data_IF_851874783733
#
_entry.id   IF_851874783733
#
_cell.length_a   1.000
_cell.length_b   1.000
_cell.length_c   1.000
_cell.angle_alpha   90.00
_cell.angle_beta   90.00
_cell.angle_gamma   90.00
#
_symmetry.space_group_name_H-M   'P 1'
#
loop_
_entity.id
_entity.type
_entity.pdbx_description
1 polymer ?
#
# COMPACT_ATOMS: atom_id res chain seq x y z
N UNK A 1 -2.26 -26.43 -18.37
CA UNK A 1 -2.22 -26.21 -16.76
C UNK A 1 -1.15 -24.97 -16.56
N UNK A 2 -1.41 -23.77 -16.48
CA UNK A 2 -0.34 -22.93 -16.00
C UNK A 2 0.30 -23.46 -14.86
N UNK A 3 1.68 -23.69 -15.13
CA UNK A 3 2.50 -23.98 -14.01
C UNK A 3 2.64 -22.89 -12.75
N UNK A 4 2.16 -21.24 -12.74
CA UNK A 4 2.18 -20.48 -12.15
C UNK A 4 1.39 -20.87 -10.92
N UNK A 5 0.50 -21.79 -10.66
CA UNK A 5 -0.43 -21.81 -9.95
C UNK A 5 -0.61 -22.96 -8.85
N UNK A 6 0.79 -23.79 -9.08
CA UNK A 6 1.42 -24.48 -8.09
C UNK A 6 1.87 -24.21 -7.13
N UNK A 7 3.01 -22.76 -7.09
CA UNK A 7 3.81 -21.78 -6.37
C UNK A 7 3.31 -21.58 -5.01
N UNK A 8 2.03 -21.14 -4.43
CA UNK A 8 1.70 -20.68 -3.46
C UNK A 8 1.47 -21.48 -2.16
N UNK A 9 1.79 -22.65 -2.28
CA UNK A 9 1.77 -23.65 -0.70
C UNK A 9 2.94 -22.97 -0.02
N UNK A 10 2.69 -22.53 1.08
CA UNK A 10 3.23 -21.75 2.22
C UNK A 10 4.36 -22.96 2.87
N UNK A 11 5.70 -22.05 2.46
CA UNK A 11 6.77 -22.98 2.87
C UNK A 11 7.45 -22.38 4.04
N UNK A 12 7.49 -23.69 5.25
CA UNK A 12 7.98 -23.48 6.53
C UNK A 12 9.72 -23.31 6.09
N UNK A 13 10.22 -22.11 7.00
CA UNK A 13 11.45 -22.27 6.83
C UNK A 13 12.44 -21.74 8.20
N UNK A 14 12.99 -22.36 8.64
CA UNK A 14 13.79 -22.36 10.12
C UNK A 14 14.20 -21.04 10.24
N UNK A 15 14.16 -20.75 11.28
CA UNK A 15 14.26 -19.47 12.35
C UNK A 15 15.47 -18.77 11.87
N UNK A 16 16.35 -19.60 11.89
CA UNK A 16 17.72 -19.22 11.64
C UNK A 16 17.94 -18.35 10.16
N UNK A 17 17.25 -19.16 8.69
CA UNK A 17 16.89 -18.99 7.17
C UNK A 17 16.08 -17.40 7.59
N UNK A 18 14.77 -17.10 8.50
CA UNK A 18 14.63 -16.15 8.69
C UNK A 18 14.87 -14.74 9.04
N UNK A 19 15.66 -15.29 10.02
CA UNK A 19 16.73 -14.02 10.75
C UNK A 19 18.14 -13.16 10.15
N UNK A 20 18.41 -14.45 8.70
CA UNK A 20 19.41 -14.16 8.19
C UNK A 20 18.78 -13.26 7.40
N UNK A 21 17.86 -13.80 5.98
CA UNK A 21 17.25 -13.42 5.31
C UNK A 21 17.08 -12.12 5.49
N UNK A 22 15.54 -12.00 6.96
CA UNK A 22 15.58 -10.60 6.83
C UNK A 22 17.41 -9.22 6.98
N UNK A 23 18.47 -10.00 7.83
CA UNK A 23 19.57 -8.81 8.13
C UNK A 23 19.72 -8.76 6.85
N UNK A 24 19.99 -9.64 5.61
CA UNK A 24 20.64 -9.71 3.87
C UNK A 24 19.96 -8.96 3.99
N UNK A 25 18.38 -9.02 3.28
CA UNK A 25 17.54 -7.63 2.68
C UNK A 25 17.03 -6.14 3.31
N UNK A 26 17.50 -6.24 4.69
CA UNK A 26 17.72 -4.90 4.97
C UNK A 26 18.83 -4.00 4.96
N UNK A 27 20.11 -5.04 5.36
CA UNK A 27 21.05 -4.50 5.04
C UNK A 27 21.23 -4.13 3.11
N UNK A 28 20.94 -4.93 1.90
CA UNK A 28 20.30 -4.21 0.94
C UNK A 28 19.53 -3.44 0.40
N UNK A 29 18.62 -3.25 1.00
CA UNK A 29 17.96 -2.19 1.04
C UNK A 29 18.57 -1.03 1.73
N UNK A 30 19.29 -0.53 2.61
CA UNK A 30 20.05 0.77 3.14
C UNK A 30 21.35 0.64 2.03
N UNK A 31 22.17 -0.35 1.48
CA UNK A 31 23.22 0.09 0.47
C UNK A 31 22.53 0.56 -0.97
N UNK A 32 20.94 -0.05 -1.32
CA UNK A 32 20.57 1.08 -2.20
C UNK A 32 19.91 2.40 -1.99
N UNK A 33 19.70 2.12 -0.78
CA UNK A 33 19.21 3.67 -0.42
C UNK A 33 20.56 4.46 -0.17
N UNK A 34 21.83 4.21 0.23
CA UNK A 34 22.92 4.85 -0.08
C UNK A 34 23.70 5.05 -1.21
N UNK A 35 23.25 4.17 -2.09
CA UNK A 35 24.08 4.32 -3.81
C UNK A 35 23.33 4.72 -4.86
N UNK A 36 21.82 4.86 -4.15
CA UNK A 36 21.15 4.95 -5.60
C UNK A 36 20.72 6.64 -5.69
N UNK A 37 21.61 6.84 -6.64
CA UNK A 37 21.45 8.39 -7.46
C UNK A 37 20.37 8.86 -8.02
N UNK A 38 18.79 8.33 -7.46
CA UNK A 38 17.80 8.83 -7.76
C UNK A 38 18.01 10.08 -7.30
N UNK A 39 17.05 11.33 -7.73
CA UNK A 39 16.56 11.91 -7.01
C UNK A 39 15.67 11.86 -6.50
N UNK A 40 15.68 12.62 -4.64
CA UNK A 40 14.88 12.05 -3.89
C UNK A 40 13.88 12.89 -3.74
N UNK A 41 12.80 12.90 -3.38
CA UNK A 41 11.83 13.67 -2.72
C UNK A 41 12.07 13.68 -1.46
N UNK A 42 12.49 15.20 -0.64
CA UNK A 42 12.66 15.82 0.72
C UNK A 42 11.82 17.11 0.78
N UNK A 43 11.85 17.51 -0.27
CA UNK A 43 11.17 18.84 0.27
C UNK A 43 9.47 18.96 0.19
N UNK A 44 9.01 19.49 2.00
CA UNK A 44 7.97 19.51 1.96
C UNK A 44 7.71 21.16 1.97
N UNK A 45 6.21 21.29 1.68
CA UNK A 45 5.50 22.46 1.64
C UNK A 45 4.55 22.24 2.22
N UNK A 46 3.43 23.33 3.32
CA UNK A 46 2.57 22.75 3.47
C UNK A 46 1.54 23.57 2.77
N UNK A 47 1.68 24.82 2.52
CA UNK A 47 0.22 25.04 1.42
C UNK A 47 0.32 23.96 0.59
N UNK A 48 -1.53 23.64 -0.08
CA UNK A 48 -1.61 23.06 -0.76
C UNK A 48 -1.00 23.42 -2.41
N UNK A 49 -0.75 22.42 -3.46
CA UNK A 49 -0.77 23.24 -4.71
C UNK A 49 -1.80 23.24 -5.12
N UNK A 50 -2.62 24.17 -5.96
CA UNK A 50 -3.86 24.85 -6.47
C UNK A 50 -4.69 23.72 -6.83
N UNK A 51 -4.34 22.37 -7.66
CA UNK A 51 -4.95 21.17 -8.32
C UNK A 51 -5.12 20.13 -7.51
N UNK A 52 -6.51 19.47 -7.43
CA UNK A 52 -6.75 18.52 -6.84
C UNK A 52 -6.99 17.19 -8.42
N UNK A 53 -5.82 16.63 -8.54
CA UNK A 53 -5.22 15.56 -8.71
C UNK A 53 -6.49 14.34 -8.59
N UNK A 54 -6.24 14.07 -6.92
CA UNK A 54 -7.35 13.09 -6.45
C UNK A 54 -7.30 12.83 -4.80
N UNK A 55 -8.33 12.60 -4.26
CA UNK A 55 -8.28 12.33 -3.09
C UNK A 55 -9.13 11.13 -2.41
N UNK A 56 -8.74 10.70 -1.34
CA UNK A 56 -9.24 9.53 -0.68
C UNK A 56 -9.39 9.17 0.83
N UNK A 57 -10.48 8.95 1.64
CA UNK A 57 -10.46 8.67 2.93
C UNK A 57 -10.67 7.60 3.18
N UNK A 58 -10.31 6.67 4.18
CA UNK A 58 -10.43 5.47 5.10
C UNK A 58 -10.55 5.75 6.22
N UNK A 59 -11.59 4.61 6.55
CA UNK A 59 -11.94 4.49 8.15
C UNK A 59 -10.69 4.15 8.80
N UNK A 60 -10.95 5.01 10.27
CA UNK A 60 -9.55 5.10 11.38
C UNK A 60 -10.23 3.73 12.10
N UNK A 61 -11.08 3.12 12.26
CA UNK A 61 -11.84 2.20 13.19
C UNK A 61 -12.39 0.97 12.62
N UNK A 62 -11.67 -0.14 12.20
CA UNK A 62 -12.70 -0.97 11.92
C UNK A 62 -12.68 -2.49 13.07
N UNK A 63 -13.87 -3.14 13.30
CA UNK A 63 -14.41 -4.07 14.25
C UNK A 63 -13.71 -5.01 13.82
N UNK A 64 -12.36 -6.13 13.85
CA UNK A 64 -12.15 -6.70 12.95
C UNK A 64 -12.10 -7.95 14.44
N UNK A 65 -13.01 -9.15 14.00
CA UNK A 65 -13.31 -10.27 14.74
C UNK A 65 -12.21 -11.00 15.10
N UNK A 66 -12.21 -11.48 17.09
CA UNK A 66 -10.98 -11.33 17.56
C UNK A 66 -9.74 -10.95 18.02
N UNK A 67 -9.89 -9.51 17.36
CA UNK A 67 -8.93 -8.25 17.38
C UNK A 67 -9.37 -6.98 18.44
N UNK A 68 -8.40 -7.21 19.62
CA UNK A 68 -8.28 -6.42 20.83
C UNK A 68 -8.69 -4.26 20.10
N UNK A 69 -9.42 -3.82 20.48
CA UNK A 69 -10.02 -2.54 19.98
C UNK A 69 -8.97 -1.66 20.37
N UNK A 70 -8.16 -1.82 21.85
CA UNK A 70 -6.59 -0.92 22.09
C UNK A 70 -5.49 -0.69 20.98
N UNK A 71 -5.53 -1.94 20.15
CA UNK A 71 -4.46 -1.86 18.65
C UNK A 71 -5.01 -1.08 17.54
N UNK A 72 -6.23 -1.18 17.47
CA UNK A 72 -7.24 0.33 16.66
C UNK A 72 -6.64 1.50 16.75
N UNK A 73 -6.80 1.85 18.16
CA UNK A 73 -6.64 2.79 18.65
C UNK A 73 -5.00 3.18 19.01
N UNK A 74 -4.00 2.37 19.02
CA UNK A 74 -2.71 2.70 19.13
C UNK A 74 -2.28 2.86 17.50
N UNK A 75 -2.92 2.07 16.78
CA UNK A 75 -2.75 2.25 15.45
C UNK A 75 -3.35 3.94 15.04
N UNK A 76 -4.41 4.33 15.29
CA UNK A 76 -4.78 5.84 14.86
C UNK A 76 -2.99 6.76 15.28
N UNK A 77 -2.68 6.48 16.85
CA UNK A 77 -1.51 6.90 17.07
C UNK A 77 -0.07 7.46 16.10
N UNK A 78 -0.24 5.36 15.70
CA UNK A 78 0.97 5.32 14.70
C UNK A 78 0.59 6.30 13.15
N UNK A 79 -0.63 6.19 12.85
CA UNK A 79 -0.55 6.55 11.77
C UNK A 79 -0.54 8.28 11.63
N UNK A 80 -1.13 8.84 12.81
CA UNK A 80 -0.80 10.14 13.56
C UNK A 80 0.86 10.71 12.63
N UNK A 81 1.74 9.85 13.83
CA UNK A 81 3.26 9.81 13.54
C UNK A 81 3.72 9.93 12.06
N UNK A 82 3.35 9.05 11.33
CA UNK A 82 3.82 8.30 10.32
C UNK A 82 3.04 9.63 9.14
N UNK A 83 1.81 10.28 9.20
CA UNK A 83 1.05 11.49 8.64
C UNK A 83 2.00 12.48 8.46
N UNK A 84 2.63 12.80 10.13
CA UNK A 84 3.29 13.93 9.79
C UNK A 84 4.94 14.21 9.23
N UNK A 85 5.01 12.87 9.06
CA UNK A 85 6.48 13.03 7.86
C UNK A 85 6.22 12.92 6.47
N UNK A 86 4.89 12.70 6.15
CA UNK A 86 5.08 12.44 5.16
C UNK A 86 3.76 13.81 4.27
N UNK A 87 2.84 14.50 5.01
CA UNK A 87 2.17 15.57 4.67
C UNK A 87 3.36 16.84 3.83
N UNK A 88 2.87 17.49 2.86
CA UNK A 88 3.32 18.43 2.35
C UNK A 88 4.48 18.36 1.26
N UNK A 89 4.70 16.74 1.54
CA UNK A 89 5.77 15.80 0.35
C UNK A 89 5.63 16.47 -0.60
N UNK A 90 6.67 17.37 -1.11
CA UNK A 90 6.69 17.20 -3.00
C UNK A 90 7.63 16.35 -3.70
N UNK A 91 7.04 16.09 -5.10
CA UNK A 91 7.98 15.23 -5.61
C UNK A 91 7.99 15.89 -6.83
N UNK A 92 9.35 16.16 -7.24
CA UNK A 92 9.64 16.81 -8.23
C UNK A 92 9.75 16.27 -10.01
N UNK A 93 9.57 16.35 -11.00
CA UNK A 93 10.36 15.78 -12.18
C UNK A 93 11.44 14.59 -11.56
N UNK A 94 11.42 13.86 -11.70
CA UNK A 94 12.58 12.75 -11.71
C UNK A 94 12.90 12.60 -10.40
N UNK A 95 11.95 12.88 -9.28
CA UNK A 95 12.26 12.68 -8.09
C UNK A 95 11.63 10.89 -7.77
N UNK A 96 11.96 10.75 -6.61
CA UNK A 96 10.97 9.61 -6.14
C UNK A 96 11.13 9.84 -4.59
N UNK A 97 9.30 9.18 -4.40
CA UNK A 97 9.26 9.04 -3.11
C UNK A 97 9.69 7.41 -2.68
N UNK A 98 9.87 7.52 -1.16
CA UNK A 98 10.06 6.11 -0.49
C UNK A 98 9.43 6.11 0.70
N UNK A 99 8.16 5.06 1.17
CA UNK A 99 7.35 5.22 2.05
C UNK A 99 8.40 5.33 3.23
N UNK A 100 9.39 3.95 3.54
CA UNK A 100 10.09 3.94 4.69
C UNK A 100 11.52 4.74 5.22
N UNK A 101 11.93 5.38 3.70
CA UNK A 101 13.03 6.24 3.74
C UNK A 101 12.26 7.48 4.24
N UNK A 102 11.27 8.31 4.12
CA UNK A 102 10.83 9.16 4.58
C UNK A 102 10.03 9.27 6.19
N UNK A 103 9.36 8.06 6.30
CA UNK A 103 8.84 8.00 7.60
C UNK A 103 10.02 7.33 8.61
N UNK A 104 10.89 6.46 7.96
CA UNK A 104 11.85 5.95 9.12
C UNK A 104 11.59 4.77 9.69
N UNK A 105 12.19 4.15 10.38
CA UNK A 105 12.30 2.89 11.36
C UNK A 105 10.88 3.24 12.67
N UNK A 106 9.66 2.70 12.51
CA UNK A 106 8.99 2.86 13.70
C UNK A 106 9.76 2.08 14.91
N UNK A 107 9.02 2.90 16.10
CA UNK A 107 9.90 2.85 17.29
C UNK A 107 9.15 3.07 18.59
N UNK A 108 9.67 2.28 19.65
CA UNK A 108 8.47 3.22 20.82
C UNK A 108 9.21 4.30 21.61
N UNK A 109 10.82 4.75 21.29
CA UNK A 109 11.14 5.73 21.63
C UNK A 109 10.79 7.20 20.94
N UNK A 110 10.42 6.90 19.41
CA UNK A 110 9.65 7.34 18.34
C UNK A 110 8.10 7.73 18.63
N UNK A 111 7.62 7.15 19.80
CA UNK A 111 6.25 7.67 20.02
C UNK A 111 5.26 6.19 19.59
N UNK A 112 5.89 5.51 18.79
CA UNK A 112 5.16 4.53 18.08
C UNK A 112 4.43 3.37 18.99
N UNK A 113 3.31 3.26 19.02
CA UNK A 113 2.15 1.92 19.84
C UNK A 113 2.33 0.81 19.38
N UNK A 114 1.68 0.07 20.15
CA UNK A 114 2.34 -1.46 19.35
C UNK A 114 0.90 -1.41 18.53
N UNK A 115 0.49 -1.89 17.29
CA UNK A 115 -0.59 -2.29 16.58
C UNK A 115 -0.74 -3.56 16.11
N UNK A 116 -1.83 -3.72 15.17
CA UNK A 116 -1.34 -4.94 14.85
C UNK A 116 -0.78 -5.20 13.56
N UNK A 117 -0.08 -6.39 13.08
CA UNK A 117 0.81 -6.94 12.32
C UNK A 117 0.30 -7.87 11.74
N UNK A 118 0.16 -8.08 10.52
CA UNK A 118 -0.07 -9.26 9.91
C UNK A 118 1.36 -10.32 9.69
N UNK A 119 1.51 -11.17 9.79
CA UNK A 119 2.48 -12.26 10.10
C UNK A 119 1.97 -13.78 9.71
N UNK A 120 2.51 -14.34 8.73
CA UNK A 120 2.04 -15.71 8.10
C UNK A 120 0.25 -16.14 8.21
N UNK A 121 -0.66 -15.27 7.58
CA UNK A 121 -1.80 -15.39 7.86
C UNK A 121 -2.79 -15.44 9.09
N UNK A 122 -1.72 -14.89 10.23
CA UNK A 122 -2.53 -14.51 11.09
C UNK A 122 -2.18 -13.23 11.36
N UNK A 123 -1.95 -12.32 13.08
CA UNK A 123 -1.50 -11.03 13.32
C UNK A 123 -0.62 -11.44 14.30
N UNK A 124 0.45 -10.37 15.10
CA UNK A 124 0.72 -10.34 16.02
C UNK A 124 0.84 -9.03 16.65
N UNK A 125 1.14 -8.18 17.84
CA UNK A 125 1.15 -7.53 18.19
C UNK A 125 2.48 -6.77 17.71
N UNK A 126 2.68 -5.27 17.83
CA UNK A 126 4.37 -4.82 17.58
C UNK A 126 4.14 -3.25 17.11
N UNK A 127 4.94 -2.58 17.50
CA UNK A 127 5.40 -0.96 17.24
C UNK A 127 4.92 -0.68 15.94
N UNK A 128 4.42 0.69 15.48
CA UNK A 128 3.86 0.96 14.31
C UNK A 128 2.95 0.01 13.40
N UNK A 129 2.31 -0.96 14.19
CA UNK A 129 1.31 -1.75 14.10
C UNK A 129 0.06 -1.00 13.24
N UNK A 130 -0.19 -1.42 12.24
CA UNK A 130 -1.44 -0.56 11.23
C UNK A 130 -1.05 0.72 10.08
N UNK A 131 0.08 0.63 10.42
CA UNK A 131 1.17 1.44 8.92
C UNK A 131 0.81 1.08 7.51
N UNK A 132 0.40 0.04 7.21
CA UNK A 132 -0.27 -0.71 6.21
C UNK A 132 -1.25 -0.08 5.53
N UNK A 133 -1.98 0.54 6.95
CA UNK A 133 -3.22 1.36 5.71
C UNK A 133 -2.98 2.62 4.98
N UNK A 134 -1.91 2.87 5.76
CA UNK A 134 -1.59 4.72 5.45
C UNK A 134 -0.92 4.33 3.89
N UNK A 135 -0.09 3.04 3.51
CA UNK A 135 0.58 2.78 2.26
C UNK A 135 -0.47 2.64 1.42
N UNK A 136 -1.39 1.75 1.58
CA UNK A 136 -2.93 1.23 1.29
C UNK A 136 -3.25 2.36 0.43
N UNK A 137 -3.82 3.51 1.20
CA UNK A 137 -4.29 4.93 0.80
C UNK A 137 -3.12 5.54 -0.25
N UNK A 138 -1.91 5.86 0.00
CA UNK A 138 -1.25 6.07 -1.13
C UNK A 138 -0.91 5.81 -2.61
N UNK A 139 -0.54 4.61 -2.42
CA UNK A 139 -1.04 3.44 -3.39
C UNK A 139 -2.17 3.53 -4.46
N UNK A 140 -3.40 3.28 -3.46
CA UNK A 140 -4.63 3.58 -4.13
C UNK A 140 -4.87 5.18 -4.72
N UNK A 141 -4.55 6.25 -4.40
CA UNK A 141 -4.79 7.31 -4.89
C UNK A 141 -3.61 7.54 -6.09
N UNK A 142 -2.28 7.19 -5.96
CA UNK A 142 -1.26 7.20 -6.69
C UNK A 142 -1.78 6.45 -8.23
N UNK A 143 -2.36 5.51 -8.51
CA UNK A 143 -3.20 4.97 -9.72
C UNK A 143 -4.16 5.43 -9.57
N UNK A 144 -4.51 6.65 -9.70
CA UNK A 144 -5.45 7.60 -10.04
C UNK A 144 -4.38 9.07 -10.30
N UNK A 145 -3.77 8.77 -10.92
CA UNK A 145 -2.23 10.06 -11.30
C UNK A 145 -1.67 9.26 -12.11
N UNK A 146 -0.49 10.48 -12.75
CA UNK A 146 -0.01 9.99 -13.97
C UNK A 146 1.87 9.54 -13.53
N UNK A 147 1.77 9.57 -11.88
CA UNK A 147 2.76 8.98 -11.08
C UNK A 147 2.85 7.36 -11.64
N UNK A 148 4.11 7.10 -11.31
CA UNK A 148 5.08 5.74 -11.61
C UNK A 148 5.09 5.36 -10.25
N UNK A 149 4.43 4.01 -10.14
CA UNK A 149 4.54 2.99 -9.07
C UNK A 149 5.88 2.05 -9.61
N UNK A 150 7.47 2.68 -8.34
CA UNK A 150 8.31 2.03 -8.98
C UNK A 150 8.76 0.46 -8.27
N UNK A 151 7.96 0.59 -6.50
CA UNK A 151 8.18 -0.41 -5.56
C UNK A 151 6.81 -0.45 -5.34
N UNK A 152 6.13 -1.76 -5.30
CA UNK A 152 4.88 -2.29 -4.82
C UNK A 152 4.77 -3.77 -4.30
N UNK A 153 4.40 -3.77 -3.05
CA UNK A 153 4.26 -5.69 -2.54
C UNK A 153 3.03 -5.63 -2.48
N UNK A 154 2.55 -7.06 -2.66
CA UNK A 154 0.94 -7.37 -2.15
C UNK A 154 1.18 -8.43 -1.01
N UNK A 155 0.21 -8.83 -0.25
CA UNK A 155 -0.30 -9.44 0.95
C UNK A 155 0.25 -10.47 0.24
N UNK A 156 0.54 -11.97 1.03
CA UNK A 156 0.71 -13.10 0.38
C UNK A 156 -0.80 -14.00 0.87
N UNK A 157 -1.15 -13.61 1.60
CA UNK A 157 -2.69 -14.13 2.29
C UNK A 157 -3.54 -13.36 2.54
N UNK A 158 -4.90 -13.80 2.33
CA UNK A 158 -5.93 -12.79 2.30
C UNK A 158 -6.99 -13.03 3.67
N UNK A 159 -6.47 -12.66 4.70
CA UNK A 159 -6.94 -13.06 6.28
C UNK A 159 -7.85 -12.64 6.46
N UNK A 160 -8.75 -11.21 5.59
CA UNK A 160 -9.98 -10.87 6.06
C UNK A 160 -11.21 -11.27 4.89
N UNK A 161 -12.54 -11.61 5.16
CA UNK A 161 -13.20 -11.99 4.26
C UNK A 161 -13.88 -10.49 3.90
N UNK A 162 -14.38 -10.19 2.83
CA UNK A 162 -14.74 -9.34 2.06
C UNK A 162 -16.31 -8.50 2.56
N UNK A 163 -15.88 -8.43 3.56
CA UNK A 163 -17.34 -7.81 4.21
C UNK A 163 -17.36 -6.16 4.10
N UNK A 164 -18.04 -5.85 2.99
CA UNK A 164 -18.24 -4.57 2.14
C UNK A 164 -17.24 -3.54 1.89
N UNK A 165 -16.25 -4.69 1.27
CA UNK A 165 -15.24 -3.57 0.47
C UNK A 165 -15.25 -2.74 -0.55
N UNK A 166 -15.07 -1.66 -0.62
CA UNK A 166 -15.58 -0.22 -1.77
C UNK A 166 -14.20 -0.12 -2.00
N UNK A 167 -13.16 -1.23 -2.13
CA UNK A 167 -12.08 -0.88 -3.47
C UNK A 167 -11.62 -2.61 -3.70
N UNK A 168 -11.23 -2.64 -5.15
CA UNK A 168 -10.84 -4.23 -5.58
C UNK A 168 -9.75 -4.85 -4.65
N UNK A 169 -10.08 -6.00 -5.26
CA UNK A 169 -8.99 -7.13 -4.25
C UNK A 169 -7.65 -6.54 -4.72
N UNK A 170 -6.47 -6.27 -3.65
CA UNK A 170 -5.46 -5.93 -3.75
C UNK A 170 -5.01 -4.68 -4.44
N UNK A 171 -6.47 -3.91 -4.07
CA UNK A 171 -6.08 -2.35 -4.24
C UNK A 171 -4.71 -1.79 -3.19
N UNK A 172 -4.38 -2.56 -2.01
CA UNK A 172 -2.91 -2.12 -1.49
C UNK A 172 -1.70 -1.90 -1.83
N UNK A 173 -1.06 -1.45 -0.97
CA UNK A 173 0.55 -1.83 -1.05
C UNK A 173 0.73 -1.95 0.26
N UNK A 174 1.07 -3.45 0.49
CA UNK A 174 2.36 -4.07 1.46
C UNK A 174 3.45 -3.29 2.00
N UNK A 175 3.53 -2.94 3.30
CA UNK A 175 5.06 -2.20 3.68
C UNK A 175 5.55 -3.17 4.91
N UNK A 176 6.98 -3.30 4.96
CA UNK A 176 7.27 -3.99 6.35
C UNK A 176 9.11 -3.17 6.09
N UNK A 177 9.02 -2.48 7.36
CA UNK A 177 10.48 -2.03 7.80
C UNK A 177 11.81 -2.32 7.80
N UNK A 178 12.68 -2.48 6.55
CA UNK A 178 12.70 -1.52 5.79
C UNK A 178 12.70 -2.12 4.23
N UNK A 179 12.66 -3.06 3.98
CA UNK A 179 12.72 -4.72 2.78
C UNK A 179 11.86 -4.16 1.81
N UNK A 180 10.39 -4.30 2.47
CA UNK A 180 9.01 -3.84 1.45
C UNK A 180 8.90 -2.64 1.39
N UNK A 181 9.17 -1.93 0.95
CA UNK A 181 8.78 -0.59 0.72
C UNK A 181 7.66 -0.03 -0.88
N UNK A 182 6.91 1.48 -0.44
CA UNK A 182 6.03 1.97 -1.70
C UNK A 182 6.89 2.87 -2.08
N UNK A 183 7.32 2.66 -3.24
CA UNK A 183 8.20 3.75 -4.17
C UNK A 183 7.68 4.57 -5.52
N UNK A 184 7.38 5.49 -5.22
CA UNK A 184 6.70 6.07 -6.27
C UNK A 184 7.74 7.35 -6.71
N UNK A 185 7.36 7.12 -8.15
CA UNK A 185 8.21 8.10 -8.77
C UNK A 185 7.81 9.43 -9.71
N UNK A 186 7.89 10.55 -10.20
CA UNK A 186 7.21 11.45 -10.98
C UNK A 186 7.79 11.75 -11.96
N UNK A 187 7.27 11.08 -13.04
CA UNK A 187 8.16 10.74 -14.67
C UNK A 187 7.06 12.02 -15.59
N UNK A 188 6.72 12.51 -14.65
CA UNK A 188 5.94 14.11 -15.48
C UNK A 188 6.54 15.02 -15.33
N UNK A 189 6.37 16.19 -16.05
CA UNK A 189 6.99 17.63 -15.73
C UNK A 189 6.33 18.13 -15.75
N UNK A 190 5.41 18.38 -14.13
CA UNK A 190 4.64 18.75 -13.15
C UNK A 190 5.37 18.63 -12.00
N UNK A 191 5.14 19.47 -10.84
CA UNK A 191 5.16 19.00 -9.84
C UNK A 191 4.17 18.64 -8.64
N UNK A 192 4.13 17.37 -8.10
CA UNK A 192 2.97 16.72 -7.42
C UNK A 192 3.64 16.78 -5.46
N UNK A 193 2.70 17.44 -5.29
CA UNK A 193 2.67 17.32 -3.49
C UNK A 193 1.51 16.04 -3.22
N UNK A 194 2.50 15.58 -2.06
CA UNK A 194 1.17 14.41 -1.12
C UNK A 194 0.86 15.13 0.05
N UNK A 195 -0.92 15.10 0.36
CA UNK A 195 -1.22 15.71 1.42
C UNK A 195 -2.08 13.85 2.31
N UNK A 196 -1.34 14.57 3.68
CA UNK A 196 -1.91 13.34 4.19
C UNK A 196 -2.04 14.21 5.35
N UNK A 197 -3.92 13.87 6.16
CA UNK A 197 -3.98 13.92 8.00
C UNK A 197 -5.43 13.27 8.18
N UNK A 198 -5.98 13.15 9.73
CA UNK A 198 -6.49 12.60 10.00
C UNK A 198 -7.39 13.50 10.67
N UNK A 199 -8.74 13.16 10.37
CA UNK A 199 -9.91 13.37 10.85
C UNK A 199 -10.32 12.89 12.11
N UNK A 200 -11.51 13.19 12.76
CA UNK A 200 -11.82 11.97 13.95
C UNK A 200 -12.04 10.57 13.37
N UNK A 201 -12.71 10.44 12.21
CA UNK A 201 -13.11 8.92 11.59
C UNK A 201 -12.47 8.77 10.61
N UNK A 202 -11.73 9.35 9.66
CA UNK A 202 -10.70 8.70 8.78
C UNK A 202 -9.51 8.94 8.55
N UNK A 203 -9.16 8.58 7.90
CA UNK A 203 -7.51 8.48 7.28
C UNK A 203 -7.95 9.11 6.07
N UNK A 204 -7.28 10.73 5.90
CA UNK A 204 -7.40 11.19 4.56
C UNK A 204 -6.32 11.45 3.64
N UNK A 205 -6.18 11.59 2.69
CA UNK A 205 -5.11 11.67 1.11
C UNK A 205 -5.63 12.89 0.03
N UNK A 206 -4.97 13.15 -0.32
CA UNK A 206 -4.61 13.94 -1.47
C UNK A 206 -3.51 13.62 -2.00
N UNK A 207 -3.47 13.79 -3.70
CA UNK A 207 -2.73 14.26 -4.48
C UNK A 207 -2.89 16.09 -4.97
N UNK A 208 -1.89 16.39 -4.80
CA UNK A 208 -1.96 17.82 -5.46
C UNK A 208 -0.83 17.97 -6.73
N UNK A 209 -1.23 18.97 -7.24
CA UNK A 209 -0.80 19.17 -8.32
C UNK A 209 -0.44 21.00 -9.36
N UNK A 210 0.42 21.30 -9.93
CA UNK A 210 0.39 22.56 -10.01
C UNK A 210 -0.43 23.31 -11.63
N UNK A 211 -1.01 22.05 -11.94
CA UNK A 211 -1.69 22.14 -13.39
C UNK A 211 -2.61 20.89 -13.60
N UNK A 212 -4.15 21.08 -13.58
CA UNK A 212 -4.78 20.25 -14.32
C UNK A 212 -4.11 18.95 -15.24
N UNK A 213 -4.54 17.96 -14.56
CA UNK A 213 -4.23 16.90 -15.32
C UNK A 213 -4.74 16.55 -16.36
N UNK A 214 -3.26 16.24 -17.55
CA UNK A 214 -4.06 15.38 -19.12
C UNK A 214 -5.14 14.61 -19.03
N UNK A 215 -4.78 13.96 -17.95
CA UNK A 215 -5.50 12.38 -18.10
C UNK A 215 -6.08 12.65 -16.78
N UNK A 216 -7.45 11.66 -16.78
CA UNK A 216 -8.23 10.76 -15.61
C UNK A 216 -8.40 9.77 -15.76
N UNK A 217 -8.26 9.06 -14.77
CA UNK A 217 -7.58 7.45 -14.96
C UNK A 217 -9.00 6.44 -13.80
N UNK A 218 -9.13 5.34 -14.84
CA UNK A 218 -10.80 4.94 -13.53
C UNK A 218 -10.06 3.33 -13.51
N UNK A 219 -9.66 3.24 -12.63
CA UNK A 219 -9.13 2.20 -11.70
C UNK A 219 -10.17 0.96 -11.15
N UNK A 220 -9.98 -0.17 -12.07
CA UNK A 220 -10.77 -1.37 -11.96
C UNK A 220 -10.39 -2.74 -11.60
N UNK A 221 -10.91 -3.81 -11.94
CA UNK A 221 -10.76 -5.38 -11.41
C UNK A 221 -10.55 -5.92 -12.32
N UNK A 222 -9.86 -7.14 -12.78
CA UNK A 222 -10.37 -8.05 -14.05
C UNK A 222 -9.78 -8.92 -13.74
N UNK A 223 -10.49 -10.32 -14.42
CA UNK A 223 -9.87 -11.54 -13.94
C UNK A 223 -9.92 -12.14 -12.94
N UNK A 224 -10.85 -11.54 -12.08
CA UNK A 224 -11.16 -11.99 -10.47
C UNK A 224 -11.61 -13.20 -10.78
N UNK A 225 -10.79 -14.14 -9.94
CA UNK A 225 -11.08 -15.69 -9.46
C UNK A 225 -10.43 -16.22 -8.06
N UNK A 226 -11.13 -16.95 -7.97
CA UNK A 226 -11.09 -17.90 -6.38
C UNK A 226 -11.24 -19.29 -7.06
N UNK A 227 -9.87 -19.86 -7.09
CA UNK A 227 -9.43 -20.99 -6.90
C UNK A 227 -8.87 -22.26 -5.79
N UNK A 228 -9.82 -23.34 -6.14
CA UNK A 228 -9.02 -24.35 -5.01
C UNK A 228 -7.34 -25.04 -5.89
N UNK A 229 -6.90 -25.32 -4.73
CA UNK A 229 -5.61 -25.82 -5.33
C UNK A 229 -5.34 -26.79 -4.97
N UNK A 230 -4.59 -28.20 -5.55
CA UNK A 230 -4.09 -29.48 -5.01
C UNK A 230 -3.81 -29.95 -3.90
N UNK A 231 -3.54 -28.86 -2.95
CA UNK A 231 -3.07 -29.25 -1.90
C UNK A 231 -4.38 -28.76 -0.57
N UNK A 232 -5.34 -28.43 -1.50
CA UNK A 232 -6.48 -27.83 -0.40
C UNK A 232 -7.18 -26.76 -0.12
N UNK A 233 -5.93 -25.80 -0.24
CA UNK A 233 -6.18 -24.15 0.31
C UNK A 233 -6.98 -23.47 -0.98
N UNK A 234 -7.53 -22.51 -1.27
CA UNK A 234 -8.15 -21.43 -2.22
C UNK A 234 -7.35 -20.24 -2.25
N UNK A 235 -6.97 -20.05 -3.72
CA UNK A 235 -6.39 -18.89 -3.84
C UNK A 235 -6.81 -18.06 -4.53
N UNK A 236 -6.87 -16.40 -4.08
CA UNK A 236 -7.96 -15.55 -4.95
C UNK A 236 -6.67 -14.64 -5.97
N UNK A 237 -7.20 -14.47 -6.73
CA UNK A 237 -7.06 -14.15 -7.80
C UNK A 237 -6.97 -12.81 -8.26
N UNK A 238 -6.77 -11.28 -9.40
CA UNK A 238 -7.29 -11.05 -10.01
C UNK A 238 -5.84 -9.61 -10.48
N UNK A 239 -6.06 -9.00 -11.42
CA UNK A 239 -5.47 -8.25 -11.95
C UNK A 239 -6.49 -6.58 -11.80
N UNK A 240 -5.55 -5.51 -11.51
CA UNK A 240 -6.20 -4.57 -11.24
C UNK A 240 -5.63 -3.57 -12.63
N UNK A 241 -6.70 -3.29 -13.11
CA UNK A 241 -6.17 -1.71 -14.63
C UNK A 241 -6.84 -0.74 -14.02
N UNK A 242 -6.25 0.43 -15.26
CA UNK A 242 -6.65 1.47 -15.42
C UNK A 242 -6.89 1.88 -16.99
N UNK A 243 -7.90 2.40 -16.43
CA UNK A 243 -8.48 2.83 -17.99
C UNK A 243 -8.07 4.57 -18.47
N UNK A 244 -7.48 4.66 -19.61
CA UNK A 244 -7.06 6.50 -19.15
C UNK A 244 -8.03 7.08 -20.23
N UNK A 245 -8.34 8.43 -20.00
CA UNK A 245 -9.33 9.44 -20.25
C UNK A 245 -8.61 10.93 -20.21
N UNK A 246 -9.22 11.11 -21.39
CA UNK A 246 -8.39 12.03 -21.82
C UNK A 246 -9.50 13.41 -21.31
N UNK A 247 -9.49 14.46 -21.35
CA UNK A 247 -10.12 15.65 -20.89
C UNK A 247 -11.09 16.14 -21.48
N UNK A 248 -11.31 15.50 -23.02
CA UNK A 248 -12.48 15.24 -23.33
C UNK A 248 -13.68 14.22 -23.48
N UNK A 249 -13.21 13.40 -22.73
CA UNK A 249 -13.74 11.98 -22.45
C UNK A 249 -13.95 11.22 -23.24
N UNK A 250 -12.67 10.92 -24.54
CA UNK A 250 -12.38 9.95 -25.11
C UNK A 250 -11.38 8.67 -24.55
N UNK A 251 -11.36 8.00 -24.94
CA UNK A 251 -10.98 6.81 -24.59
C UNK A 251 -9.54 6.69 -24.67
N UNK A 252 -8.32 7.18 -24.11
CA UNK A 252 -6.73 7.00 -24.03
C UNK A 252 -6.24 6.08 -24.42
N UNK A 253 -6.71 4.90 -23.58
CA UNK A 253 -6.00 3.64 -23.32
C UNK A 253 -6.78 2.68 -21.95
N UNK A 254 -6.12 1.81 -22.16
CA UNK A 254 -6.12 0.93 -21.05
C UNK A 254 -4.74 0.16 -20.88
N UNK A 255 -4.30 0.38 -19.62
CA UNK A 255 -3.14 -0.54 -18.60
C UNK A 255 -3.46 -1.51 -17.61
N UNK A 256 -2.39 -2.00 -17.66
CA UNK A 256 -2.42 -3.29 -16.37
C UNK A 256 -1.56 -2.42 -15.31
N UNK A 257 -2.16 -2.58 -14.35
CA UNK A 257 -1.47 -1.72 -12.74
C UNK A 257 -0.60 -3.31 -12.51
N UNK A 258 -1.36 -4.01 -11.60
CA UNK A 258 -0.86 -4.85 -10.66
C UNK A 258 -1.76 -6.26 -11.26
N UNK A 259 -0.96 -7.16 -10.57
CA UNK A 259 -1.68 -8.67 -10.77
C UNK A 259 -1.65 -9.04 -9.07
N UNK A 260 -2.60 -9.37 -8.79
CA UNK A 260 -2.53 -10.01 -7.60
C UNK A 260 -2.76 -11.60 -7.15
N UNK A 261 -2.78 -12.06 -6.12
CA UNK A 261 -2.29 -13.38 -6.02
C UNK A 261 -2.11 -13.64 -4.42
N UNK A 262 -3.36 -14.14 -3.34
CA UNK A 262 -3.29 -14.35 -2.02
C UNK A 262 -4.37 -15.67 -1.50
N UNK A 263 -3.38 -16.33 -0.68
CA UNK A 263 -3.89 -17.80 -0.05
C UNK A 263 -5.10 -17.39 0.77
N UNK A 264 -6.39 -17.37 0.73
CA UNK A 264 -7.67 -16.77 1.25
C UNK A 264 -7.21 -18.03 2.93
N UNK A 265 -7.34 -16.96 4.14
CA UNK A 265 -7.34 -17.75 5.38
C UNK A 265 -8.74 -17.92 5.85
N UNK A 266 -10.16 -18.09 5.04
CA UNK A 266 -11.19 -18.39 5.28
C UNK A 266 -11.80 -18.85 4.16
N UNK A 267 -13.16 -19.53 4.57
CA UNK A 267 -13.67 -20.64 3.41
C UNK A 267 -14.96 -19.21 2.53
N UNK A 268 -14.46 -19.41 1.38
CA UNK A 268 -15.04 -19.00 0.24
C UNK A 268 -16.50 -19.00 0.07
N UNK A 269 -17.16 -20.58 0.51
CA UNK A 269 -18.75 -20.20 1.10
C UNK A 269 -18.89 -19.87 2.69
N UNK A 270 -18.92 -18.40 2.32
CA UNK A 270 -19.46 -17.92 3.68
C UNK A 270 -20.90 -17.96 3.49
N UNK A 271 -21.44 -19.01 4.17
CA UNK A 271 -23.13 -18.74 4.22
C UNK A 271 -23.05 -17.41 5.03
N UNK A 272 -23.97 -16.34 4.50
CA UNK A 272 -24.67 -15.36 5.25
C UNK A 272 -24.95 -15.37 6.59
N UNK A 273 -24.75 -15.49 8.03
CA UNK A 273 -25.26 -15.78 9.09
C UNK A 273 -25.33 -14.64 10.15
#
# INVERSE_FOLDING_TARGET
MNPAFSAMKPIRRSRMRLFFGKRYFTWKRYGIWLTNSRKRATRREPNALPELAFSHATPLLRRLRGVDMQLQHNKIVNLRLAAARLDGLMIRPGETFSYWRTIGKPSRRKGYADGMVLHYGSYRSGPGGGLCQLSNLIYWMTLHTPLTVTERHRHSYDVFPDEKRTQPFGSGATCSYNYLDLGIRNDTDQVYQLKIWLDETHLQGEWRCEQTQLYHYEVYESEHAISLQPWGGYVRSNKIRRKIWTRSGERAGDEAVAENHALMMYSPLLTNA
#
